data_IF_873019459884
#
_entry.id   IF_873019459884
#
_cell.length_a   1.000
_cell.length_b   1.000
_cell.length_c   1.000
_cell.angle_alpha   90.00
_cell.angle_beta   90.00
_cell.angle_gamma   90.00
#
_symmetry.space_group_name_H-M   'P 1'
#
loop_
_entity.id
_entity.type
_entity.pdbx_description
1 polymer ?
#
# COMPACT_ATOMS: atom_id res chain seq x y z
N UNK A 1 31.03 46.25 -30.13
CA UNK A 1 29.51 45.45 -29.80
C UNK A 1 29.13 45.17 -28.42
N UNK A 2 28.43 46.30 -28.45
CA UNK A 2 27.88 47.07 -26.85
C UNK A 2 27.16 46.47 -26.11
N UNK A 3 27.28 46.52 -25.01
CA UNK A 3 26.60 45.63 -23.90
C UNK A 3 25.36 45.78 -23.37
N UNK A 4 25.14 47.13 -24.02
CA UNK A 4 23.78 47.86 -23.31
C UNK A 4 22.13 47.48 -23.91
N UNK A 5 22.85 46.64 -25.09
CA UNK A 5 21.05 45.69 -25.48
C UNK A 5 20.78 44.96 -24.53
N UNK A 6 21.59 44.05 -23.84
CA UNK A 6 20.86 42.76 -23.07
C UNK A 6 20.17 43.69 -21.98
N UNK A 7 20.41 44.39 -21.41
CA UNK A 7 19.61 45.31 -20.44
C UNK A 7 18.61 45.75 -20.23
N UNK A 8 18.03 46.62 -21.20
CA UNK A 8 16.88 47.07 -21.68
C UNK A 8 15.97 46.18 -21.63
N UNK A 9 16.23 45.39 -22.70
CA UNK A 9 15.26 44.10 -23.28
C UNK A 9 14.90 43.82 -22.32
N UNK A 10 15.74 42.57 -21.60
CA UNK A 10 15.64 41.64 -20.35
C UNK A 10 14.69 42.72 -19.24
N UNK A 11 15.07 43.93 -18.77
CA UNK A 11 14.12 44.80 -17.84
C UNK A 11 12.88 44.82 -18.27
N UNK A 12 12.51 45.16 -19.54
CA UNK A 12 11.26 45.54 -19.90
C UNK A 12 10.46 43.67 -19.87
N UNK A 13 11.32 42.96 -20.30
CA UNK A 13 10.59 41.81 -20.35
C UNK A 13 9.89 41.03 -18.89
N UNK A 14 10.93 41.51 -17.87
CA UNK A 14 10.71 41.12 -16.44
C UNK A 14 9.50 41.80 -16.09
N UNK A 15 9.84 43.12 -16.44
CA UNK A 15 8.76 44.02 -15.97
C UNK A 15 6.90 44.02 -16.57
N UNK A 16 6.77 43.31 -17.78
CA UNK A 16 5.63 42.79 -17.88
C UNK A 16 5.17 41.48 -17.93
N UNK A 17 6.03 40.75 -17.61
CA UNK A 17 5.85 39.01 -17.36
C UNK A 17 5.65 38.75 -15.54
N UNK A 18 6.63 39.37 -15.22
CA UNK A 18 6.69 39.52 -13.63
C UNK A 18 6.04 40.38 -13.00
N UNK A 19 5.45 41.13 -12.95
CA UNK A 19 5.29 42.79 -12.35
C UNK A 19 3.75 43.40 -12.98
N UNK A 20 2.70 42.95 -12.10
CA UNK A 20 1.40 43.33 -12.03
C UNK A 20 1.31 44.27 -11.15
N UNK A 21 1.67 45.71 -10.98
CA UNK A 21 1.61 46.64 -9.59
C UNK A 21 0.64 47.25 -10.02
N UNK A 22 -0.62 47.36 -10.40
CA UNK A 22 -1.73 47.80 -10.28
C UNK A 22 -2.22 47.62 -9.33
N UNK A 23 -1.63 47.68 -7.76
CA UNK A 23 -2.20 48.02 -6.28
C UNK A 23 -3.19 48.47 -6.06
N UNK A 24 -4.34 49.63 -7.39
CA UNK A 24 -4.97 50.45 -7.32
C UNK A 24 -6.32 49.89 -6.90
N UNK A 25 -6.39 48.87 -7.57
CA UNK A 25 -7.78 47.73 -7.63
C UNK A 25 -7.76 46.09 -7.14
N UNK A 26 -6.97 45.93 -6.40
CA UNK A 26 -6.51 44.47 -5.63
C UNK A 26 -7.21 44.64 -4.46
N UNK A 27 -8.46 43.60 -4.76
CA UNK A 27 -9.47 43.26 -3.55
C UNK A 27 -9.07 41.71 -2.91
N UNK A 28 -8.32 42.10 -1.75
CA UNK A 28 -7.76 41.50 -0.69
C UNK A 28 -8.98 40.65 -0.18
N UNK A 29 -9.92 40.71 -0.71
CA UNK A 29 -10.93 39.68 -0.17
C UNK A 29 -11.15 38.50 -1.37
N UNK A 30 -10.49 39.06 -2.72
CA UNK A 30 -10.65 37.91 -3.96
C UNK A 30 -9.87 37.31 -4.14
N UNK A 31 -8.51 37.98 -3.89
CA UNK A 31 -7.25 37.81 -3.62
C UNK A 31 -7.53 36.24 -2.75
N UNK A 32 -7.70 36.09 -1.13
CA UNK A 32 -8.09 35.03 -0.54
C UNK A 32 -9.14 34.22 -0.46
N UNK A 33 -10.03 34.87 -1.23
CA UNK A 33 -11.03 33.75 -1.72
C UNK A 33 -10.63 32.73 -3.17
N UNK A 34 -9.83 33.62 -3.97
CA UNK A 34 -9.17 32.53 -5.09
C UNK A 34 -8.15 31.97 -4.52
N UNK A 35 -7.25 31.93 -3.32
CA UNK A 35 -6.19 31.00 -2.74
C UNK A 35 -6.94 30.28 -2.06
N UNK A 36 -7.90 30.17 -0.84
CA UNK A 36 -8.90 29.16 -0.99
C UNK A 36 -9.19 28.49 -1.65
N UNK A 37 -9.62 28.77 -2.67
CA UNK A 37 -10.63 28.30 -3.94
C UNK A 37 -9.41 27.18 -4.59
N UNK A 38 -8.12 27.72 -5.00
CA UNK A 38 -7.37 27.24 -5.60
C UNK A 38 -6.49 26.03 -4.70
N UNK A 39 -6.40 26.31 -3.18
CA UNK A 39 -5.91 25.37 -2.60
C UNK A 39 -7.13 24.25 -1.94
N UNK A 40 -8.34 24.48 -1.45
CA UNK A 40 -9.16 23.46 -0.96
C UNK A 40 -9.96 22.61 -2.16
N UNK A 41 -10.09 23.13 -2.95
CA UNK A 41 -10.77 22.64 -4.11
C UNK A 41 -9.98 21.36 -4.51
N UNK A 42 -8.85 21.40 -5.22
CA UNK A 42 -7.87 20.60 -5.19
C UNK A 42 -7.46 19.75 -4.61
N UNK A 43 -7.17 20.32 -3.11
CA UNK A 43 -7.22 19.21 -1.96
C UNK A 43 -8.69 18.33 -1.70
N UNK A 44 -9.43 19.13 -1.71
CA UNK A 44 -10.88 18.14 -1.85
C UNK A 44 -11.16 16.69 -2.63
N UNK A 45 -10.94 17.04 -4.16
CA UNK A 45 -10.78 16.17 -4.93
C UNK A 45 -9.62 15.05 -5.07
N UNK A 46 -8.63 15.38 -4.65
CA UNK A 46 -7.73 14.16 -4.09
C UNK A 46 -7.80 13.59 -2.92
N UNK A 47 -8.36 14.28 -2.05
CA UNK A 47 -8.55 12.89 -0.93
C UNK A 47 -10.37 12.63 -1.47
N UNK A 48 -11.11 12.74 -2.54
CA UNK A 48 -12.01 11.82 -2.85
C UNK A 48 -11.40 10.97 -3.57
N UNK A 49 -10.65 10.91 -4.53
CA UNK A 49 -9.67 10.41 -5.26
C UNK A 49 -9.30 9.27 -4.32
N UNK A 50 -8.17 9.81 -3.64
CA UNK A 50 -7.81 9.10 -2.43
C UNK A 50 -8.56 7.61 -1.74
N UNK A 51 -10.10 8.24 -1.38
CA UNK A 51 -11.15 7.38 -0.81
C UNK A 51 -11.86 6.18 -1.67
N UNK A 52 -11.76 6.80 -2.84
CA UNK A 52 -12.16 5.90 -3.75
C UNK A 52 -11.41 4.58 -3.60
N UNK A 53 -10.26 5.01 -4.34
CA UNK A 53 -9.15 4.19 -4.46
C UNK A 53 -9.13 3.21 -3.40
N UNK A 54 -9.00 3.54 -2.41
CA UNK A 54 -9.05 2.56 -1.17
C UNK A 54 -10.29 1.89 -0.75
N UNK A 55 -11.44 2.49 -1.41
CA UNK A 55 -12.33 1.46 -0.73
C UNK A 55 -12.56 0.02 -2.02
N UNK A 56 -12.20 0.47 -3.71
CA UNK A 56 -12.40 -0.41 -4.30
C UNK A 56 -11.14 -1.44 -4.03
N UNK A 57 -10.07 -1.05 -3.67
CA UNK A 57 -9.15 -2.17 -3.02
C UNK A 57 -9.81 -3.01 -1.77
N UNK A 58 -10.17 -2.75 -1.15
CA UNK A 58 -10.90 -3.25 -0.43
C UNK A 58 -11.47 -4.50 -0.63
N UNK A 59 -12.61 -3.89 -1.47
CA UNK A 59 -13.92 -4.92 -2.12
C UNK A 59 -13.24 -5.98 -2.99
N UNK A 60 -12.39 -5.81 -3.65
CA UNK A 60 -11.14 -6.83 -4.48
C UNK A 60 -11.32 -8.01 -3.68
N UNK A 61 -10.67 -7.81 -2.40
CA UNK A 61 -9.94 -8.95 -1.65
C UNK A 61 -11.27 -9.45 -0.91
N UNK A 62 -12.46 -8.67 -0.19
CA UNK A 62 -13.46 -9.63 -0.27
C UNK A 62 -13.98 -10.14 -0.94
N UNK A 63 -14.53 -10.33 -2.03
CA UNK A 63 -14.69 -11.18 -3.31
C UNK A 63 -13.73 -12.06 -3.29
N UNK A 64 -12.74 -12.10 -3.46
CA UNK A 64 -11.85 -13.49 -3.39
C UNK A 64 -11.92 -14.75 -2.17
N UNK A 65 -12.15 -13.86 -1.15
CA UNK A 65 -12.17 -14.29 -0.05
C UNK A 65 -13.42 -15.34 0.40
N UNK A 66 -14.45 -14.76 -0.43
CA UNK A 66 -15.89 -15.48 -0.47
C UNK A 66 -15.92 -16.40 -1.89
N UNK A 67 -15.27 -16.58 -2.87
CA UNK A 67 -15.56 -17.60 -3.80
C UNK A 67 -14.68 -19.43 -3.28
N UNK A 68 -13.76 -19.13 -2.68
CA UNK A 68 -12.87 -20.46 -2.63
C UNK A 68 -13.71 -20.88 -1.53
N UNK A 69 -14.07 -22.69 -1.73
CA UNK A 69 -14.23 -23.60 -0.59
C UNK A 69 -12.83 -24.23 -0.08
N UNK A 70 -12.27 -23.77 1.14
CA UNK A 70 -11.50 -23.39 1.67
C UNK A 70 -11.02 -24.88 2.70
N UNK A 71 -9.79 -25.21 2.30
CA UNK A 71 -9.45 -26.56 2.84
C UNK A 71 -9.43 -26.43 4.15
N UNK A 72 -9.37 -27.12 5.19
CA UNK A 72 -9.25 -26.77 6.71
C UNK A 72 -7.43 -26.62 7.20
N UNK A 73 -7.22 -25.48 7.67
CA UNK A 73 -6.15 -25.22 8.49
C UNK A 73 -5.79 -25.18 9.68
N UNK A 74 -5.29 -26.23 9.99
CA UNK A 74 -4.47 -26.33 11.74
C UNK A 74 -2.83 -26.44 12.12
N UNK A 75 -2.81 -25.52 12.96
CA UNK A 75 -1.27 -25.56 13.31
C UNK A 75 -1.00 -26.13 13.98
N UNK A 76 -1.66 -27.15 14.10
CA UNK A 76 -1.58 -29.15 15.03
C UNK A 76 -0.47 -29.45 14.48
N UNK A 77 0.41 -30.17 15.28
CA UNK A 77 1.20 -30.69 14.25
C UNK A 77 0.82 -32.58 13.82
N UNK A 78 -0.44 -33.04 14.56
CA UNK A 78 -0.76 -34.69 14.42
C UNK A 78 -1.95 -34.08 13.36
N UNK A 79 -2.24 -35.00 12.22
CA UNK A 79 -3.26 -34.73 11.55
C UNK A 79 -4.40 -35.78 12.33
N UNK A 80 -5.90 -35.18 12.00
CA UNK A 80 -6.88 -36.67 12.57
C UNK A 80 -6.73 -37.73 11.98
N UNK A 81 -7.30 -38.96 12.28
CA UNK A 81 -7.61 -39.77 11.60
C UNK A 81 -8.04 -39.91 10.28
N UNK A 82 -7.84 -40.68 9.11
CA UNK A 82 -8.53 -40.76 7.97
C UNK A 82 -7.61 -39.75 6.86
N UNK A 83 -6.88 -39.55 7.53
CA UNK A 83 -6.13 -38.14 6.45
C UNK A 83 -4.13 -38.90 6.16
N UNK A 84 -3.99 -39.17 4.80
CA UNK A 84 -2.52 -39.58 4.48
C UNK A 84 -2.01 -38.50 3.06
N UNK A 85 -1.33 -39.62 2.60
CA UNK A 85 -0.18 -38.64 1.61
C UNK A 85 0.28 -37.14 1.85
N UNK A 86 1.15 -37.17 2.77
CA UNK A 86 1.64 -35.95 2.93
C UNK A 86 2.53 -35.57 2.48
N UNK A 87 2.32 -33.89 1.79
CA UNK A 87 3.18 -33.47 1.05
C UNK A 87 2.81 -32.16 1.55
N UNK A 88 4.50 -31.19 1.08
CA UNK A 88 4.67 -30.12 1.94
C UNK A 88 4.13 -29.02 0.73
N UNK A 89 3.70 -27.92 1.16
CA UNK A 89 3.27 -27.07 0.21
C UNK A 89 3.56 -25.62 0.73
N UNK A 90 4.30 -24.68 0.19
CA UNK A 90 4.33 -23.20 0.67
C UNK A 90 4.00 -22.13 -0.03
N UNK A 91 3.54 -20.87 0.01
CA UNK A 91 3.32 -19.90 -0.43
C UNK A 91 4.28 -18.61 0.49
N UNK A 92 4.76 -17.90 -0.82
CA UNK A 92 5.47 -16.67 -0.43
C UNK A 92 4.27 -15.32 -1.08
N UNK A 93 4.45 -14.37 -0.27
CA UNK A 93 3.75 -13.06 -0.35
C UNK A 93 4.95 -12.00 -0.05
N UNK A 94 5.23 -10.76 -1.36
CA UNK A 94 5.98 -9.57 -0.78
C UNK A 94 5.11 -8.63 -0.77
N UNK A 95 5.10 -7.93 0.16
CA UNK A 95 3.97 -6.56 -0.11
C UNK A 95 5.21 -5.54 0.21
N UNK A 96 5.31 -4.65 -1.10
CA UNK A 96 5.86 -3.06 -1.11
C UNK A 96 5.27 -1.90 -0.62
N UNK A 97 5.42 -0.96 0.15
CA UNK A 97 5.04 0.36 0.51
C UNK A 97 4.79 1.42 -0.66
N UNK A 98 3.65 1.69 -1.30
CA UNK A 98 3.55 3.16 -2.24
C UNK A 98 4.48 4.28 -1.74
N UNK A 99 5.16 5.06 -2.26
CA UNK A 99 6.24 6.14 -2.13
C UNK A 99 5.36 7.49 -1.88
N UNK A 100 3.97 7.15 -1.78
CA UNK A 100 3.16 8.06 -1.14
C UNK A 100 2.35 8.35 0.47
N UNK A 101 2.54 7.33 1.13
CA UNK A 101 2.56 6.25 2.71
C UNK A 101 4.02 6.81 3.46
N UNK A 102 4.48 6.95 2.85
CA UNK A 102 6.22 7.17 3.85
C UNK A 102 6.42 8.14 4.41
N UNK A 103 5.65 9.47 3.72
CA UNK A 103 5.53 10.95 4.04
C UNK A 103 4.59 10.50 5.57
N UNK A 104 3.62 10.21 5.38
CA UNK A 104 2.62 10.05 6.54
C UNK A 104 3.22 9.14 7.62
N UNK A 105 4.16 8.38 7.61
CA UNK A 105 4.82 7.56 8.61
C UNK A 105 5.85 8.44 9.24
N UNK A 106 6.72 9.35 8.07
CA UNK A 106 7.66 10.26 8.85
C UNK A 106 6.56 11.69 9.86
N UNK A 107 5.61 11.71 9.55
CA UNK A 107 4.71 12.38 9.86
C UNK A 107 4.56 12.00 11.56
N UNK A 108 3.99 10.66 11.92
CA UNK A 108 3.57 9.99 12.85
C UNK A 108 5.04 9.42 13.39
N UNK A 109 6.20 9.93 12.66
CA UNK A 109 7.40 9.27 13.80
C UNK A 109 8.05 10.11 14.99
N UNK A 110 6.92 11.75 14.74
CA UNK A 110 6.82 12.16 15.93
C UNK A 110 6.32 12.23 17.15
N UNK A 111 5.59 11.31 16.86
CA UNK A 111 3.86 10.98 18.41
C UNK A 111 4.32 9.69 18.59
N UNK A 112 4.82 9.39 18.28
CA UNK A 112 5.63 7.73 18.47
C UNK A 112 4.20 6.84 18.60
N UNK A 113 4.40 5.50 19.00
CA UNK A 113 3.30 4.67 19.09
C UNK A 113 3.23 3.57 17.48
N UNK A 114 2.42 2.52 17.59
CA UNK A 114 2.42 1.38 16.70
C UNK A 114 2.08 2.15 15.05
N UNK A 115 2.60 1.95 14.06
CA UNK A 115 2.61 2.35 13.15
C UNK A 115 1.69 1.51 12.01
N UNK A 116 0.12 2.05 11.84
CA UNK A 116 -0.95 1.25 11.85
C UNK A 116 -1.22 1.08 10.26
N UNK A 117 -0.03 1.76 9.11
CA UNK A 117 0.24 1.47 7.85
C UNK A 117 1.02 0.17 7.53
N UNK A 118 2.21 0.26 8.91
CA UNK A 118 2.95 -1.18 8.51
C UNK A 118 1.74 -2.58 9.03
N UNK A 119 1.30 -2.36 10.13
CA UNK A 119 0.60 -3.33 10.69
C UNK A 119 -0.39 -4.06 9.53
N UNK A 120 -1.54 -3.00 8.81
CA UNK A 120 -2.06 -3.76 7.85
C UNK A 120 -1.59 -3.82 6.70
N UNK A 121 -0.54 -4.04 6.71
CA UNK A 121 0.64 -4.27 5.30
C UNK A 121 1.07 -5.94 5.40
N UNK A 122 1.38 -6.08 7.18
CA UNK A 122 1.98 -7.35 7.39
C UNK A 122 0.92 -8.28 7.51
N UNK A 123 -0.66 -7.70 8.24
CA UNK A 123 -1.97 -8.36 8.03
C UNK A 123 -2.47 -8.52 7.07
N UNK A 124 -2.32 -7.96 5.43
CA UNK A 124 -2.54 -8.07 4.54
C UNK A 124 -1.89 -9.09 3.80
N UNK A 125 -0.41 -9.10 3.80
CA UNK A 125 0.44 -9.62 3.18
C UNK A 125 0.40 -11.63 3.72
N UNK A 126 0.04 -11.25 5.55
CA UNK A 126 -0.50 -12.89 6.04
C UNK A 126 -1.69 -13.35 5.57
N UNK A 127 -2.80 -12.83 5.01
CA UNK A 127 -3.63 -13.02 4.52
C UNK A 127 -3.79 -13.64 2.86
N UNK A 128 -3.13 -12.88 2.59
CA UNK A 128 -2.64 -13.38 0.53
C UNK A 128 -1.44 -14.46 0.92
N UNK A 129 -0.68 -14.78 1.87
CA UNK A 129 -0.46 -16.13 2.15
C UNK A 129 -1.07 -16.79 2.27
N UNK A 130 -1.85 -16.82 3.17
CA UNK A 130 -2.64 -18.00 3.29
C UNK A 130 -3.47 -18.13 2.46
N UNK A 131 -4.30 -17.40 1.55
CA UNK A 131 -4.91 -17.48 0.62
C UNK A 131 -4.21 -18.17 -1.11
N UNK A 132 -3.07 -18.10 -1.03
CA UNK A 132 -2.12 -18.42 -2.02
C UNK A 132 -1.66 -20.15 -1.88
N UNK A 133 -1.65 -20.40 -0.10
CA UNK A 133 -1.70 -21.98 0.40
C UNK A 133 -2.44 -22.49 0.13
N UNK A 134 -3.61 -21.70 0.37
CA UNK A 134 -5.21 -22.68 -0.61
C UNK A 134 -5.27 -22.75 -1.62
N UNK A 135 -5.21 -21.93 -2.14
CA UNK A 135 -5.17 -22.57 -3.75
C UNK A 135 -4.11 -23.49 -3.93
N UNK A 136 -2.71 -23.41 -3.62
CA UNK A 136 -1.51 -24.40 -3.81
C UNK A 136 -2.49 -26.05 -3.32
N UNK A 137 -3.28 -26.09 -1.90
CA UNK A 137 -3.62 -27.12 -1.25
C UNK A 137 -4.41 -27.68 -2.37
N UNK A 138 -5.65 -26.68 -2.91
CA UNK A 138 -6.44 -27.28 -3.92
C UNK A 138 -6.05 -27.60 -4.94
N UNK A 139 -5.20 -27.49 -5.42
CA UNK A 139 -4.14 -27.67 -6.73
C UNK A 139 -3.78 -29.02 -6.88
N UNK A 140 -3.64 -29.29 -5.30
CA UNK A 140 -3.14 -30.67 -4.69
C UNK A 140 -3.81 -31.49 -4.49
N UNK A 141 -5.35 -31.43 -4.48
CA UNK A 141 -6.50 -32.53 -4.29
C UNK A 141 -6.81 -32.57 -2.29
N UNK A 142 -5.84 -31.77 -1.74
CA UNK A 142 -5.53 -32.31 -0.59
C UNK A 142 -6.93 -31.07 0.23
N UNK A 143 -7.60 -31.87 1.06
CA UNK A 143 -8.36 -31.49 1.98
C UNK A 143 -8.15 -30.92 3.56
N UNK A 144 -7.01 -31.22 3.81
CA UNK A 144 -6.72 -30.80 5.21
C UNK A 144 -5.22 -30.17 5.39
N UNK A 145 -4.68 -28.57 5.58
CA UNK A 145 -3.49 -28.60 6.19
C UNK A 145 -2.94 -28.41 7.92
N UNK A 146 -1.89 -29.20 7.86
CA UNK A 146 -1.49 -29.19 9.39
C UNK A 146 -0.09 -28.93 9.36
N UNK A 147 0.59 -28.57 10.79
CA UNK A 147 1.94 -27.67 11.16
C UNK A 147 1.59 -25.96 10.21
N UNK A 148 0.78 -25.56 10.48
CA UNK A 148 0.75 -24.41 9.22
C UNK A 148 1.36 -23.53 10.12
N UNK A 149 3.19 -22.66 9.46
CA UNK A 149 3.77 -22.03 10.04
C UNK A 149 3.73 -20.88 9.30
N UNK A 150 3.92 -19.58 10.03
CA UNK A 150 4.92 -18.63 8.96
C UNK A 150 6.13 -18.18 9.42
N UNK A 151 6.48 -17.63 8.66
CA UNK A 151 8.23 -16.93 8.75
C UNK A 151 7.73 -15.16 8.09
N UNK A 152 8.38 -14.32 8.74
CA UNK A 152 8.65 -12.46 8.15
C UNK A 152 9.49 -12.53 8.24
N UNK A 153 9.88 -11.63 6.81
CA UNK A 153 11.50 -11.00 6.63
C UNK A 153 10.99 -9.61 6.09
N UNK A 154 11.67 -8.65 6.65
CA UNK A 154 11.75 -7.30 6.36
C UNK A 154 12.45 -7.23 5.33
N UNK A 155 11.98 -6.53 4.04
CA UNK A 155 12.81 -6.09 2.96
C UNK A 155 12.55 -4.72 2.97
N UNK A 156 14.32 -4.23 2.67
CA UNK A 156 14.76 -2.84 2.82
C UNK A 156 16.02 -2.68 3.06
N UNK A 157 17.23 -2.61 2.51
CA UNK A 157 18.63 -2.13 2.47
C UNK A 157 18.85 -0.55 1.86
N UNK A 158 18.58 0.64 2.41
CA UNK A 158 18.64 1.38 2.12
C UNK A 158 17.83 2.79 3.03
N UNK A 159 19.01 3.28 3.98
CA UNK A 159 18.90 4.34 5.36
C UNK A 159 17.48 4.10 6.05
N UNK A 160 18.16 2.66 6.45
CA UNK A 160 17.20 2.12 8.00
C UNK A 160 15.62 2.31 7.60
N UNK A 161 14.90 2.13 6.28
CA UNK A 161 13.66 2.25 5.91
C UNK A 161 13.31 0.88 5.39
N UNK A 162 12.09 0.17 6.47
CA UNK A 162 11.30 -1.49 5.88
C UNK A 162 10.93 -0.83 4.71
N UNK A 163 11.22 -1.01 3.45
CA UNK A 163 10.67 -0.86 2.68
C UNK A 163 9.39 -1.97 1.68
N UNK A 164 9.70 -2.96 2.57
CA UNK A 164 8.50 -4.19 2.28
C UNK A 164 8.77 -4.89 3.42
N UNK A 165 7.41 -6.02 3.16
CA UNK A 165 7.72 -7.32 4.30
C UNK A 165 7.34 -8.55 3.11
N UNK A 166 8.19 -9.82 3.04
CA UNK A 166 7.74 -10.69 2.96
C UNK A 166 7.48 -11.53 3.60
N UNK A 167 5.98 -12.32 3.35
CA UNK A 167 5.66 -13.37 4.46
C UNK A 167 5.65 -14.63 3.95
N UNK A 168 6.40 -15.69 4.02
CA UNK A 168 6.04 -16.84 3.82
C UNK A 168 5.10 -17.84 4.82
N UNK A 169 4.31 -18.33 4.42
CA UNK A 169 3.27 -18.94 4.92
C UNK A 169 3.70 -21.10 4.28
N UNK A 170 4.01 -21.63 5.38
CA UNK A 170 4.43 -23.05 5.23
C UNK A 170 3.50 -24.36 5.86
N UNK A 171 3.14 -25.48 5.22
CA UNK A 171 2.85 -26.83 5.82
C UNK A 171 2.57 -28.21 5.39
N UNK A 172 2.05 -28.94 6.13
CA UNK A 172 2.27 -30.08 5.28
C UNK A 172 0.33 -30.38 4.76
N UNK A 173 0.16 -30.47 3.64
CA UNK A 173 -1.40 -30.66 3.07
C UNK A 173 -1.31 -32.52 3.15
N UNK A 174 -2.42 -32.91 3.34
CA UNK A 174 -3.21 -34.23 3.13
C UNK A 174 -4.29 -34.22 2.58
N UNK A 175 -4.50 -35.44 2.07
CA UNK A 175 -5.76 -36.32 1.42
C UNK A 175 -6.77 -36.72 2.07
N UNK A 176 -7.50 -36.69 2.22
CA UNK A 176 -8.98 -37.57 3.07
C UNK A 176 -8.38 -39.05 2.23
N UNK A 177 -8.24 -40.36 3.47
CA UNK A 177 -8.14 -41.88 2.95
C UNK A 177 -9.59 -42.16 2.55
N UNK A 178 -10.11 -42.38 1.36
CA UNK A 178 -11.51 -42.93 1.02
C UNK A 178 -11.57 -44.22 1.50
#
# INVERSE_FOLDING_TARGET
MDGKFFQSGWWEFIQTTFMPWTLDKINLWSILQNWLFLTLLPAFIFWIIARVMSYRHAQSLAAREAMTPRPRLTTLKHPPEGYGNPVIVSANVVISHSKTRVFAILWRRMIGGNVPILERMVNRARREAILRLEEEITARHADLLVNLRFTSHNLGTSSGRSLGVEVVAYGTALQKIQ
#
